data_IF_628748846886
#
_entry.id   IF_628748846886
#
_cell.length_a   1.000
_cell.length_b   1.000
_cell.length_c   1.000
_cell.angle_alpha   90.00
_cell.angle_beta   90.00
_cell.angle_gamma   90.00
#
_symmetry.space_group_name_H-M   'P 1'
#
loop_
_entity.id
_entity.type
_entity.pdbx_description
1 polymer ?
#
# COMPACT_ATOMS: atom_id res chain seq x y z
N UNK A 1 35.12 -15.10 20.76
CA UNK A 1 33.69 -15.58 19.92
C UNK A 1 32.51 -14.94 20.17
N UNK A 2 31.86 -14.43 19.24
CA UNK A 2 30.51 -13.40 19.49
C UNK A 2 29.64 -13.78 20.51
N UNK A 3 29.70 -13.22 21.48
CA UNK A 3 28.65 -13.07 22.16
C UNK A 3 27.39 -12.54 21.90
N UNK A 4 26.72 -14.10 21.46
CA UNK A 4 25.33 -13.43 20.66
C UNK A 4 24.08 -13.43 21.28
N UNK A 5 23.87 -11.90 21.02
CA UNK A 5 22.54 -11.53 21.86
C UNK A 5 21.40 -12.58 21.10
N UNK A 6 20.18 -12.94 21.34
CA UNK A 6 18.99 -13.17 20.47
C UNK A 6 17.95 -12.29 20.28
N UNK A 7 18.18 -12.44 18.37
CA UNK A 7 17.80 -11.73 17.88
C UNK A 7 16.04 -12.88 17.57
N UNK A 8 15.42 -11.79 17.49
CA UNK A 8 13.80 -11.84 17.03
C UNK A 8 13.62 -10.64 16.41
N UNK A 9 12.63 -11.89 15.18
CA UNK A 9 11.99 -11.30 13.77
C UNK A 9 11.01 -11.01 13.89
N UNK A 10 9.84 -10.09 13.57
CA UNK A 10 8.53 -10.20 13.88
C UNK A 10 8.08 -9.69 12.29
N UNK A 11 7.24 -10.46 11.58
CA UNK A 11 6.72 -10.50 10.50
C UNK A 11 5.40 -10.30 10.68
N UNK A 12 4.47 -9.07 11.30
CA UNK A 12 3.38 -9.34 11.74
C UNK A 12 2.60 -8.59 10.66
N UNK A 13 2.74 -8.58 9.32
CA UNK A 13 1.57 -8.96 8.09
C UNK A 13 1.77 -9.64 7.17
N UNK A 14 3.06 -10.86 7.24
CA UNK A 14 3.02 -11.89 6.69
C UNK A 14 1.73 -12.81 6.36
N UNK A 15 0.85 -12.98 6.96
CA UNK A 15 -0.56 -13.59 6.83
C UNK A 15 -1.24 -12.66 6.28
N UNK A 16 -1.22 -11.44 6.39
CA UNK A 16 -2.45 -10.64 5.92
C UNK A 16 -2.28 -10.51 4.54
N UNK A 17 -3.47 -10.07 3.71
CA UNK A 17 -3.61 -9.75 1.92
C UNK A 17 -3.51 -8.53 2.32
N UNK A 18 -3.51 -7.40 1.37
CA UNK A 18 -3.59 -6.38 1.26
C UNK A 18 -4.77 -5.39 1.72
N UNK A 19 -5.96 -5.90 1.38
CA UNK A 19 -6.81 -5.44 2.21
C UNK A 19 -7.07 -5.40 3.54
N UNK A 20 -6.20 -6.89 4.06
CA UNK A 20 -5.90 -6.96 5.58
C UNK A 20 -5.23 -5.65 6.14
N UNK A 21 -4.43 -5.73 5.84
CA UNK A 21 -2.91 -4.61 5.72
C UNK A 21 -3.82 -3.14 5.82
N UNK A 22 -4.49 -2.79 4.77
CA UNK A 22 -5.54 -1.27 4.30
C UNK A 22 -6.26 -1.21 5.78
N UNK A 23 -7.47 -2.34 5.83
CA UNK A 23 -8.11 -2.43 7.49
C UNK A 23 -7.03 -2.44 8.61
N UNK A 24 -6.06 -2.42 8.81
CA UNK A 24 -5.24 -2.82 10.41
C UNK A 24 -4.56 -1.15 10.39
N UNK A 25 -4.50 -1.01 9.20
CA UNK A 25 -3.48 0.32 8.81
C UNK A 25 -4.89 1.54 9.75
N UNK A 26 -5.82 1.61 9.16
CA UNK A 26 -6.78 2.53 9.56
C UNK A 26 -7.28 2.58 10.26
N UNK A 27 -7.48 0.96 10.85
CA UNK A 27 -7.64 0.69 12.57
C UNK A 27 -6.59 1.84 13.39
N UNK A 28 -5.43 1.68 13.50
CA UNK A 28 -4.18 2.68 13.59
C UNK A 28 -4.20 3.44 13.50
N UNK A 29 -5.08 4.48 12.98
CA UNK A 29 -5.17 5.44 12.58
C UNK A 29 -4.32 6.13 11.36
N UNK A 30 -3.72 5.04 10.87
CA UNK A 30 -2.79 5.71 9.75
C UNK A 30 -3.52 6.11 8.43
N UNK A 31 -2.77 7.68 8.37
CA UNK A 31 -3.41 8.59 6.98
C UNK A 31 -2.43 7.83 5.65
N UNK A 32 -3.33 7.34 4.89
CA UNK A 32 -2.86 6.56 3.81
C UNK A 32 -1.95 7.35 2.67
N UNK A 33 -2.55 8.72 2.25
CA UNK A 33 -2.40 10.11 1.84
C UNK A 33 -0.84 10.51 2.16
N UNK A 34 -0.38 9.85 3.01
CA UNK A 34 1.03 10.38 3.59
C UNK A 34 1.87 8.71 2.66
N UNK A 35 1.50 7.60 2.75
CA UNK A 35 2.53 6.65 1.97
C UNK A 35 2.58 6.73 0.48
N UNK A 36 3.59 6.16 -0.37
CA UNK A 36 3.74 5.54 -1.02
C UNK A 36 4.36 4.04 -1.37
N UNK A 37 3.22 3.51 -2.39
CA UNK A 37 3.92 2.07 -2.36
C UNK A 37 4.28 2.31 -4.22
N UNK A 38 3.18 3.53 -4.91
CA UNK A 38 4.03 3.70 -5.97
C UNK A 38 5.37 3.43 -6.88
N UNK A 39 5.87 2.52 -7.66
CA UNK A 39 7.39 2.70 -8.24
C UNK A 39 8.01 3.47 -8.58
N UNK A 40 6.80 3.97 -9.76
CA UNK A 40 7.09 5.01 -10.56
C UNK A 40 6.75 6.67 -10.03
N UNK A 41 6.08 6.98 -8.89
CA UNK A 41 5.90 8.23 -7.92
C UNK A 41 5.97 9.22 -9.08
N UNK A 42 5.33 10.19 -9.07
CA UNK A 42 6.27 11.70 -9.61
C UNK A 42 6.86 12.23 -8.31
N UNK A 43 7.54 13.89 -8.73
CA UNK A 43 7.97 14.12 -7.80
C UNK A 43 7.47 15.17 -6.60
N UNK A 44 5.95 15.00 -7.12
CA UNK A 44 4.83 15.79 -6.14
C UNK A 44 4.39 13.96 -5.34
N UNK A 45 4.81 13.09 -5.83
CA UNK A 45 4.40 11.91 -4.61
C UNK A 45 3.09 11.08 -5.70
N UNK A 46 2.80 11.38 -6.48
CA UNK A 46 1.94 11.09 -7.00
C UNK A 46 1.61 9.65 -7.35
N UNK A 47 1.51 8.68 -7.59
CA UNK A 47 1.10 7.32 -8.51
C UNK A 47 0.80 7.81 -9.67
N UNK A 48 1.58 6.38 -10.12
CA UNK A 48 1.60 6.45 -11.71
C UNK A 48 0.28 5.68 -12.51
N UNK A 49 -0.66 4.89 -11.42
CA UNK A 49 -1.83 4.12 -11.43
C UNK A 49 -1.62 2.81 -12.45
N UNK A 50 -0.70 2.64 -13.12
CA UNK A 50 -0.05 1.66 -14.15
C UNK A 50 0.49 0.60 -13.50
N UNK A 51 1.38 0.83 -12.68
CA UNK A 51 2.51 -0.16 -12.33
C UNK A 51 1.67 -0.76 -11.38
N UNK A 52 2.49 -2.09 -11.20
CA UNK A 52 1.75 -3.48 -10.03
C UNK A 52 1.38 -3.15 -8.60
N UNK A 53 2.22 -2.29 -8.02
CA UNK A 53 1.97 -2.03 -6.85
C UNK A 53 1.19 -1.03 -6.77
N UNK A 54 0.86 -0.11 -7.97
CA UNK A 54 -0.71 1.14 -8.18
C UNK A 54 -1.70 -0.56 -7.95
N UNK A 55 -1.77 -1.35 -8.50
CA UNK A 55 -2.76 -1.96 -8.87
C UNK A 55 -3.17 -2.75 -7.53
N UNK A 56 -2.38 -3.37 -7.11
CA UNK A 56 -2.28 -4.00 -5.85
C UNK A 56 -2.84 -3.10 -4.65
N UNK A 57 -2.27 -1.52 -4.72
CA UNK A 57 -2.86 -1.02 -3.64
C UNK A 57 -4.47 -0.77 -3.86
N UNK A 58 -4.92 -0.13 -5.25
CA UNK A 58 -6.06 -0.10 -5.22
C UNK A 58 -7.07 -1.04 -5.29
N UNK A 59 -6.70 -2.69 -5.66
CA UNK A 59 -7.44 -3.76 -5.32
C UNK A 59 -7.67 -4.45 -4.31
N UNK A 60 -6.45 -3.34 -3.03
CA UNK A 60 -6.60 -3.46 -1.98
C UNK A 60 -7.90 -2.70 -0.60
N UNK A 61 -7.61 -1.55 -1.43
CA UNK A 61 -8.49 -0.45 -1.10
C UNK A 61 -10.12 -1.21 -1.23
N UNK A 62 -10.22 -1.42 -2.62
CA UNK A 62 -11.28 -1.82 -3.04
C UNK A 62 -11.76 -2.88 -2.39
N UNK A 63 -11.23 -4.10 -1.94
CA UNK A 63 -11.57 -5.58 -1.64
C UNK A 63 -11.32 -5.31 0.09
N UNK A 64 -10.84 -4.00 0.31
CA UNK A 64 -11.01 -3.67 1.76
C UNK A 64 -12.61 -2.92 1.97
N UNK A 65 -13.71 -2.49 0.93
CA UNK A 65 -14.53 -1.49 1.13
C UNK A 65 -14.40 -0.28 1.81
N UNK A 66 -12.94 0.18 0.98
CA UNK A 66 -13.03 1.56 1.69
C UNK A 66 -12.60 2.16 0.08
N UNK A 67 -12.76 3.86 0.32
CA UNK A 67 -12.26 4.59 -0.86
C UNK A 67 -10.77 4.61 -0.74
N UNK A 68 -10.11 4.61 -1.98
CA UNK A 68 -8.37 4.52 -2.50
C UNK A 68 -7.91 5.75 -2.05
N UNK A 69 -7.28 6.04 -0.60
CA UNK A 69 -7.30 7.11 -0.63
C UNK A 69 -5.66 8.01 -1.59
N UNK A 70 -5.03 7.22 -2.32
CA UNK A 70 -4.28 7.35 -2.83
C UNK A 70 -4.45 8.45 -4.37
N UNK A 71 -2.98 9.44 -4.02
CA UNK A 71 -3.03 10.10 -5.18
C UNK A 71 -2.70 10.08 -6.19
N UNK A 72 -3.48 9.67 -7.32
CA UNK A 72 -2.57 9.72 -8.21
C UNK A 72 -2.68 10.26 -8.95
N UNK A 73 -1.11 10.02 -10.51
CA UNK A 73 -1.22 11.65 -11.80
C UNK A 73 -2.75 11.85 -11.89
N UNK A 74 -2.64 13.05 -12.56
CA UNK A 74 -3.74 13.27 -13.47
C UNK A 74 -3.92 12.58 -14.46
N UNK A 75 -4.84 12.03 -14.97
CA UNK A 75 -5.54 11.44 -16.29
C UNK A 75 -5.17 9.68 -16.25
N UNK A 76 -4.90 9.36 -15.81
CA UNK A 76 -5.01 7.94 -14.92
C UNK A 76 -6.33 7.53 -15.06
N UNK A 77 -6.82 6.13 -15.73
CA UNK A 77 -8.26 6.06 -15.83
C UNK A 77 -8.15 4.34 -15.87
N UNK A 78 -9.03 4.37 -15.08
CA UNK A 78 -9.44 2.81 -14.22
C UNK A 78 -10.58 2.52 -14.42
N UNK A 79 -11.30 2.55 -16.15
CA UNK A 79 -12.42 2.51 -16.20
C UNK A 79 -12.01 1.06 -17.33
N UNK A 80 -11.05 0.73 -17.58
CA UNK A 80 -10.16 -0.52 -18.51
C UNK A 80 -10.43 -1.70 -17.41
N UNK A 81 -10.52 -2.78 -18.18
CA UNK A 81 -10.35 -4.33 -17.35
C UNK A 81 -9.05 -4.55 -16.65
N UNK A 82 -9.76 -5.15 -15.19
CA UNK A 82 -8.46 -5.02 -14.35
C UNK A 82 -8.08 -6.42 -14.75
#
# INVERSE_FOLDING_TARGET
GVEGHQLTVHAPLIELSKAEIILRGKALGLDYRTTISCYQADEQGRACGVCDACRLRRKGFLDAGLEDETRYRPGVDFSGPD
#
